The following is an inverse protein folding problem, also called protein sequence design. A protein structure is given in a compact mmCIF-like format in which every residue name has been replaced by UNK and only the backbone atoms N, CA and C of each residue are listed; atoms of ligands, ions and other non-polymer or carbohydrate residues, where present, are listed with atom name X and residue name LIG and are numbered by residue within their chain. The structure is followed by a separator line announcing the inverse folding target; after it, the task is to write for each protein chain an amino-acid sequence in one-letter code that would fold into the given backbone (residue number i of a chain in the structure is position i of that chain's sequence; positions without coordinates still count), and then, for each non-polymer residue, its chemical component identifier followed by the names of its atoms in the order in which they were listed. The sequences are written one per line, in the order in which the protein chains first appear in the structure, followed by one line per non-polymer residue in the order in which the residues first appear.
data_IF_205426244649
#
_entry.id   IF_205426244649
#
_cell.length_a   1.000
_cell.length_b   1.000
_cell.length_c   1.000
_cell.angle_alpha   90.00
_cell.angle_beta   90.00
_cell.angle_gamma   90.00
#
_symmetry.space_group_name_H-M   'P 1'
#
loop_
_entity.id
_entity.type
_entity.pdbx_description
1 polymer ?
#
# COMPACT_ATOMS: atom_id res chain seq x y z
N UNK A 1 1.03 -16.32 10.43
CA UNK A 1 2.38 -15.57 9.47
C UNK A 1 3.47 -16.07 9.98
N UNK A 2 4.06 -15.68 11.03
CA UNK A 2 5.21 -15.79 11.24
C UNK A 2 5.82 -17.25 10.60
N UNK A 3 4.24 -19.09 11.38
CA UNK A 3 5.23 -20.02 10.63
C UNK A 3 5.66 -20.37 9.85
N UNK A 4 4.54 -19.40 8.63
CA UNK A 4 4.64 -19.26 6.95
C UNK A 4 6.24 -19.34 6.36
N UNK A 5 6.46 -17.81 7.50
CA UNK A 5 7.70 -17.10 7.34
C UNK A 5 9.07 -17.98 8.09
N UNK A 6 8.79 -18.91 9.12
CA UNK A 6 9.81 -19.65 9.43
C UNK A 6 10.20 -20.90 8.19
N UNK A 7 8.95 -21.56 7.92
CA UNK A 7 9.20 -22.46 6.80
C UNK A 7 9.86 -21.39 5.74
N UNK A 8 9.35 -20.63 5.01
CA UNK A 8 10.05 -20.00 4.09
C UNK A 8 11.69 -20.03 4.35
N UNK A 9 11.74 -19.06 5.79
CA UNK A 9 13.64 -19.76 5.55
C UNK A 9 14.59 -20.92 5.64
N UNK A 10 13.72 -21.96 5.79
CA UNK A 10 14.50 -22.91 5.87
C UNK A 10 14.59 -23.58 4.84
N UNK A 11 13.37 -23.47 3.69
CA UNK A 11 13.18 -24.25 1.98
C UNK A 11 13.96 -23.14 0.99
N UNK A 12 14.00 -21.78 0.95
CA UNK A 12 14.30 -20.86 -0.14
C UNK A 12 15.36 -19.39 0.59
N UNK A 13 15.70 -19.15 -0.42
CA UNK A 13 17.40 -17.97 -0.08
C UNK A 13 16.27 -17.27 0.72
N UNK A 14 17.33 -16.55 1.37
CA UNK A 14 16.74 -15.38 2.41
C UNK A 14 15.92 -14.08 1.64
N UNK A 15 16.57 -13.85 0.84
CA UNK A 15 16.28 -12.35 -0.14
C UNK A 15 14.61 -12.76 -0.80
N UNK A 16 14.15 -14.36 -1.02
CA UNK A 16 13.16 -14.67 -1.51
C UNK A 16 12.07 -14.81 -0.66
N UNK A 17 12.68 -15.58 0.93
CA UNK A 17 11.85 -15.79 2.17
C UNK A 17 11.32 -14.08 2.45
N UNK A 18 11.74 -13.14 2.42
CA UNK A 18 11.68 -12.42 3.29
C UNK A 18 10.52 -11.35 1.59
N UNK A 19 10.85 -11.47 0.52
CA UNK A 19 10.06 -10.83 -0.56
C UNK A 19 9.00 -11.97 -0.14
N UNK A 20 8.71 -12.89 0.17
CA UNK A 20 7.11 -13.74 0.25
C UNK A 20 6.45 -13.15 1.58
N UNK A 21 7.09 -12.71 2.78
CA UNK A 21 6.53 -12.47 3.80
C UNK A 21 6.15 -10.65 3.60
N UNK A 22 6.98 -9.93 2.69
CA UNK A 22 6.36 -8.74 3.03
C UNK A 22 4.87 -8.41 1.45
N UNK A 23 4.99 -9.77 0.81
CA UNK A 23 3.38 -9.93 0.36
C UNK A 23 2.87 -10.54 1.01
N UNK A 24 2.73 -11.39 1.81
CA UNK A 24 2.15 -11.87 2.82
C UNK A 24 1.13 -10.75 3.72
N UNK A 25 2.21 -10.00 4.42
CA UNK A 25 1.87 -8.94 5.15
C UNK A 25 1.18 -7.55 4.53
N UNK A 26 1.69 -7.47 3.06
CA UNK A 26 0.74 -6.55 2.17
C UNK A 26 -1.28 -7.32 1.89
N UNK A 27 -1.11 -8.60 1.82
CA UNK A 27 -2.68 -9.53 2.05
C UNK A 27 -3.55 -9.32 3.47
N UNK A 28 -2.22 -9.29 4.24
CA UNK A 28 -3.38 -9.43 5.70
C UNK A 28 -3.51 -8.33 6.10
N UNK A 29 -2.67 -7.30 5.77
CA UNK A 29 -3.11 -5.55 6.74
C UNK A 29 -3.57 -4.82 5.49
N UNK A 30 -4.72 -5.44 4.47
CA UNK A 30 -5.21 -4.20 3.78
C UNK A 30 -6.42 -4.37 4.69
N UNK A 31 -6.74 -2.88 4.30
CA UNK A 31 -7.86 -1.99 5.41
C UNK A 31 -7.84 -2.19 6.85
N UNK A 32 -6.88 -2.43 7.56
CA UNK A 32 -6.55 -2.32 8.79
C UNK A 32 -6.14 -1.03 9.21
N UNK A 33 -6.34 -0.55 10.60
CA UNK A 33 -5.87 0.61 10.67
C UNK A 33 -4.20 0.84 10.74
N UNK A 34 -3.66 1.95 10.13
CA UNK A 34 -2.29 2.08 10.57
C UNK A 34 -1.62 1.00 9.17
N UNK A 35 -2.22 0.45 8.18
CA UNK A 35 -1.82 -0.63 7.68
C UNK A 35 -0.80 -0.35 6.51
N UNK A 36 -1.15 0.82 5.60
CA UNK A 36 -0.33 1.46 4.84
C UNK A 36 0.35 1.64 5.29
N UNK A 37 0.90 2.45 6.47
CA UNK A 37 2.06 2.85 7.04
C UNK A 37 3.29 1.59 7.42
N UNK A 38 2.48 0.99 7.97
CA UNK A 38 2.97 -0.48 8.44
C UNK A 38 3.56 -1.18 7.04
N UNK A 39 2.86 -1.52 6.19
CA UNK A 39 3.50 -1.78 4.75
C UNK A 39 4.83 -1.33 4.89
N UNK A 40 4.94 0.44 4.21
CA UNK A 40 5.92 1.17 3.56
C UNK A 40 6.94 0.79 4.78
N UNK A 41 6.95 0.81 5.82
CA UNK A 41 7.97 0.72 7.12
C UNK A 41 8.28 -1.03 6.65
N UNK A 42 7.77 -1.76 6.37
CA UNK A 42 8.17 -3.19 5.71
C UNK A 42 8.80 -3.52 4.91
N UNK A 43 8.54 -2.72 3.82
CA UNK A 43 8.74 -2.50 2.30
C UNK A 43 10.40 -2.01 2.70
N UNK A 44 10.79 -1.32 3.46
CA UNK A 44 12.10 -0.69 3.67
C UNK A 44 13.04 -1.93 4.68
N UNK A 45 12.28 -2.98 5.04
CA UNK A 45 13.27 -4.02 5.67
C UNK A 45 13.99 -4.73 4.65
N UNK A 46 15.65 -5.16 5.89
CA UNK A 46 16.64 -5.89 4.89
C UNK A 46 16.71 -7.29 5.17
N UNK A 47 15.95 -7.47 6.45
CA UNK A 47 16.74 -8.75 7.03
C UNK A 47 15.29 -9.40 8.09
N UNK A 48 15.45 -10.41 8.14
CA UNK A 48 14.13 -11.37 8.97
C UNK A 48 13.78 -10.92 10.14
N UNK A 49 14.78 -10.38 11.17
CA UNK A 49 14.84 -9.38 12.34
C UNK A 49 13.94 -8.32 11.89
N UNK A 50 14.46 -7.49 11.21
CA UNK A 50 13.67 -6.09 11.40
C UNK A 50 12.47 -6.43 10.72
N UNK A 51 11.82 -7.61 9.86
CA UNK A 51 10.82 -7.89 9.38
C UNK A 51 9.76 -8.40 10.53
N UNK A 52 10.43 -9.33 11.38
CA UNK A 52 9.90 -9.27 12.75
C UNK A 52 9.33 -8.44 13.35
N UNK A 53 10.32 -7.56 14.19
CA UNK A 53 10.14 -6.39 14.62
C UNK A 53 8.93 -5.78 14.25
N UNK A 54 9.29 -5.22 13.15
CA UNK A 54 8.08 -4.33 12.66
C UNK A 54 6.76 -4.76 12.75
N UNK A 55 6.63 -6.62 12.30
CA UNK A 55 4.99 -6.84 12.43
C UNK A 55 4.96 -7.23 14.03
N UNK A 56 5.61 -7.79 14.67
CA UNK A 56 5.53 -7.59 16.63
C UNK A 56 5.05 -5.95 16.85
N UNK A 57 5.56 -5.30 16.60
CA UNK A 57 4.95 -3.84 17.05
C UNK A 57 3.92 -3.59 16.67
N UNK A 58 3.44 -3.82 15.38
CA UNK A 58 2.52 -3.53 14.40
C UNK A 58 1.66 -4.29 15.08
N UNK A 59 1.11 -5.50 15.25
CA UNK A 59 0.44 -6.20 15.85
C UNK A 59 0.22 -5.85 17.78
N UNK A 60 1.22 -5.72 18.02
CA UNK A 60 0.91 -5.24 19.52
C UNK A 60 0.56 -3.54 19.76
N UNK A 61 0.72 -3.22 18.92
CA UNK A 61 0.58 -1.59 19.13
C UNK A 61 -1.47 -1.95 18.80
N UNK A 62 -1.92 -2.56 17.91
CA UNK A 62 -3.25 -2.56 17.78
C UNK A 62 -4.07 -4.01 18.81
N UNK A 63 -3.39 -4.64 19.62
CA UNK A 63 -4.00 -5.49 20.28
C UNK A 63 -3.71 -4.24 21.55
N UNK A 64 -2.87 -3.11 21.78
CA UNK A 64 -3.15 -2.63 22.85
C UNK A 64 -4.01 -1.26 22.84
N UNK A 65 -4.93 -1.53 21.51
CA UNK A 65 -5.96 -0.33 20.90
C UNK A 65 -5.28 0.80 20.34
N UNK A 66 -3.91 0.99 20.82
CA UNK A 66 -3.24 2.29 20.26
C UNK A 66 -3.48 1.99 18.91
N UNK A 67 -2.99 3.08 17.72
CA UNK A 67 -2.91 3.50 16.20
C UNK A 67 -1.54 2.96 16.22
N UNK A 68 -1.20 2.35 15.15
CA UNK A 68 -0.15 2.37 14.47
C UNK A 68 -0.06 3.75 13.58
N UNK A 69 1.03 3.91 13.48
CA UNK A 69 1.09 5.64 12.75
C UNK A 69 0.39 6.64 13.08
N UNK A 70 0.05 6.85 11.78
CA UNK A 70 -1.55 7.90 11.97
C UNK A 70 -2.91 7.86 11.93
N UNK A 71 -3.09 6.21 12.15
CA UNK A 71 -4.45 5.89 12.72
C UNK A 71 -5.66 5.82 11.67
N UNK A 72 -4.71 5.94 10.48
CA UNK A 72 -5.80 5.75 9.29
C UNK A 72 -6.30 4.71 8.28
N UNK A 73 -7.57 4.20 8.25
CA UNK A 73 -7.49 3.23 7.29
C UNK A 73 -7.28 3.51 5.55
N UNK A 74 -7.25 2.44 4.60
CA UNK A 74 -7.14 2.83 3.93
C UNK A 74 -8.24 3.62 2.83
N UNK A 75 -9.57 2.65 3.23
CA UNK A 75 -10.79 3.13 3.33
C UNK A 75 -11.17 4.61 3.36
N UNK A 76 -10.58 5.02 4.36
CA UNK A 76 -10.47 6.38 4.62
C UNK A 76 -9.79 7.33 4.15
N UNK A 77 -8.97 6.88 3.33
CA UNK A 77 -7.77 7.63 2.24
C UNK A 77 -8.82 7.73 0.88
N UNK A 78 -8.94 6.72 0.35
CA UNK A 78 -10.16 6.51 -0.59
C UNK A 78 -11.34 7.44 -0.68
N UNK A 79 -11.78 7.43 0.25
CA UNK A 79 -12.94 8.80 0.49
C UNK A 79 -12.27 9.86 0.77
N UNK A 80 -11.12 10.39 0.72
CA UNK A 80 -10.97 11.72 0.46
C UNK A 80 -10.08 12.38 -1.24
N UNK A 81 -10.32 11.72 -1.90
CA UNK A 81 -10.09 11.44 -3.07
C UNK A 81 -10.79 12.23 -3.99
N UNK A 82 -12.23 12.67 -3.68
CA UNK A 82 -13.22 12.91 -4.95
C UNK A 82 -13.49 14.37 -5.14
N UNK A 83 -12.84 15.12 -4.55
CA UNK A 83 -12.55 16.86 -4.91
C UNK A 83 -11.93 17.25 -5.86
N UNK A 84 -11.79 17.12 -6.89
CA UNK A 84 -11.11 18.05 -8.05
C UNK A 84 -12.46 18.27 -9.05
N UNK A 85 -13.02 19.14 -8.70
CA UNK A 85 -13.51 20.38 -8.91
C UNK A 85 -12.60 21.17 -10.00
N UNK A 86 -12.31 20.06 -11.19
CA UNK A 86 -11.44 20.71 -12.65
C UNK A 86 -12.28 20.76 -13.78
N UNK A 87 -13.31 21.67 -13.86
CA UNK A 87 -13.89 21.94 -15.30
C UNK A 87 -13.00 21.95 -16.31
N UNK A 88 -13.68 20.75 -16.80
CA UNK A 88 -13.49 20.18 -18.06
C UNK A 88 -14.15 20.72 -19.40
N UNK A 89 -13.61 22.01 -19.54
CA UNK A 89 -14.26 22.73 -21.30
C UNK A 89 -13.27 22.01 -22.03
N UNK A 90 -13.95 20.98 -22.62
CA UNK A 90 -14.27 20.32 -24.11
C UNK A 90 -14.69 21.02 -24.88
N UNK A 91 -13.46 21.68 -25.76
CA UNK A 91 -13.43 22.30 -27.02
C UNK A 91 -14.15 21.53 -28.02
N UNK A 92 -15.48 22.22 -28.28
CA UNK A 92 -16.23 21.34 -29.20
C UNK A 92 -15.59 21.49 -30.57
N UNK A 93 -14.84 20.81 -31.14
CA UNK A 93 -14.05 20.90 -32.64
C UNK A 93 -15.58 20.44 -34.01
N UNK A 94 -15.91 22.07 -34.16
CA UNK A 94 -16.35 22.34 -35.22
C UNK A 94 -15.94 21.60 -36.35
N UNK A 95 -16.99 21.19 -36.94
CA UNK A 95 -16.48 20.44 -38.28
C UNK A 95 -17.34 21.64 -39.06
N UNK A 96 -17.06 22.37 -40.20
CA UNK A 96 -17.45 22.80 -41.07
C UNK A 96 -16.51 23.75 -42.36
N UNK A 97 -16.28 22.70 -43.90
CA UNK A 97 -16.59 23.57 -45.02
C UNK A 97 -15.16 24.45 -45.22
N UNK A 98 -14.38 23.96 -45.93
CA UNK A 98 -14.18 24.52 -47.06
C UNK A 98 -13.40 25.72 -47.74
N UNK A 99 -12.47 26.10 -48.86
CA UNK A 99 -11.97 27.03 -49.78
C UNK A 99 -11.48 27.77 -49.92
N UNK A 100 -10.61 27.54 -50.74
CA UNK A 100 -9.99 28.51 -51.31
C UNK A 100 -8.52 29.18 -51.32
N UNK A 101 -7.66 28.93 -52.60
CA UNK A 101 -6.08 29.90 -53.13
C UNK A 101 -5.18 29.19 -52.16
N UNK A 102 -3.69 28.82 -52.66
CA UNK A 102 -3.42 29.49 -54.08
C UNK A 102 -2.63 28.14 -55.47
#
# INVERSE_FOLDING_TARGET
MLEFFSMCREEMPEIVSLGKMKQLAGQFTKGLVGGAQFRQTLYHSHSAAEILDNITIYFETLSNRETFGDGVTEADRDLEMDSCDGGMVIPTRDADTSAANA
#
